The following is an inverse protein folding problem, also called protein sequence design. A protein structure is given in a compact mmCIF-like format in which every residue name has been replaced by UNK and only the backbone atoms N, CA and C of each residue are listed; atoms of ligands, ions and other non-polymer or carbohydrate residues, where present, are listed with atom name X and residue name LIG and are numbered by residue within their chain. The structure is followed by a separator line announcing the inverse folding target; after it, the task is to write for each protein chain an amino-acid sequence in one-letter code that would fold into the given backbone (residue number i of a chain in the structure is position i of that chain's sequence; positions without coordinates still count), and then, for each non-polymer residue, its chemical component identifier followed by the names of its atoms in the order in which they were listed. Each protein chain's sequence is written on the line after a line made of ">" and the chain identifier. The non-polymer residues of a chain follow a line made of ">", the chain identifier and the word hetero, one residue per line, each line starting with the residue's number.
data_IF_260984927469
#
_entry.id   IF_260984927469
#
_cell.length_a   1.000
_cell.length_b   1.000
_cell.length_c   1.000
_cell.angle_alpha   90.00
_cell.angle_beta   90.00
_cell.angle_gamma   90.00
#
_symmetry.space_group_name_H-M   'P 1'
#
loop_
_entity.id
_entity.type
_entity.pdbx_description
1 polymer ?
#
# COMPACT_ATOMS: atom_id res chain seq x y z
N UNK A 1 -41.67 32.45 -11.07
CA UNK A 1 -42.37 30.84 -10.78
C UNK A 1 -41.32 30.32 -10.20
N UNK A 2 -41.33 29.85 -8.70
CA UNK A 2 -40.55 29.05 -7.88
C UNK A 2 -40.90 27.71 -8.41
N UNK A 3 -39.77 26.75 -8.78
CA UNK A 3 -39.46 25.38 -8.63
C UNK A 3 -38.53 24.97 -7.48
N UNK A 4 -39.26 25.16 -6.30
CA UNK A 4 -38.82 24.47 -5.22
C UNK A 4 -39.16 22.89 -5.37
N UNK A 5 -38.34 21.89 -6.48
CA UNK A 5 -39.08 20.36 -6.39
C UNK A 5 -37.66 20.38 -5.66
N UNK A 6 -37.90 20.19 -4.58
CA UNK A 6 -37.20 19.56 -3.10
C UNK A 6 -36.93 17.82 -3.62
N UNK A 7 -35.97 17.64 -4.55
CA UNK A 7 -35.61 16.43 -4.86
C UNK A 7 -35.76 15.19 -3.69
N UNK A 8 -37.22 14.66 -2.99
CA UNK A 8 -36.72 13.38 -1.97
C UNK A 8 -36.84 12.49 -2.55
N UNK A 9 -36.11 11.72 -3.24
CA UNK A 9 -35.62 10.45 -3.77
C UNK A 9 -34.75 10.04 -3.21
N UNK A 10 -34.75 8.45 -2.59
CA UNK A 10 -33.77 7.94 -1.81
C UNK A 10 -32.44 8.22 -2.50
N UNK A 11 -32.40 8.10 -3.73
CA UNK A 11 -30.81 8.61 -4.00
C UNK A 11 -30.31 9.62 -3.68
N UNK A 12 -31.22 11.16 -3.46
CA UNK A 12 -30.32 12.20 -2.78
C UNK A 12 -29.66 11.54 -1.35
N UNK A 13 -30.37 11.15 -0.96
CA UNK A 13 -29.61 10.72 0.44
C UNK A 13 -28.54 9.32 0.67
N UNK A 14 -28.40 8.92 -0.27
CA UNK A 14 -28.23 7.43 -0.42
C UNK A 14 -26.24 7.96 -0.49
N UNK A 15 -25.29 7.54 0.07
CA UNK A 15 -24.09 7.85 -0.19
C UNK A 15 -23.97 6.85 -1.13
N UNK A 16 -23.30 6.85 -2.25
CA UNK A 16 -22.41 5.68 -2.89
C UNK A 16 -21.10 5.55 -2.63
N UNK A 17 -21.23 4.30 -1.67
CA UNK A 17 -19.40 4.48 -1.28
C UNK A 17 -19.03 3.35 -2.73
N UNK A 18 -17.56 4.00 -2.53
CA UNK A 18 -16.71 3.51 -3.82
C UNK A 18 -17.02 2.23 -3.29
N UNK A 19 -17.05 1.05 -4.59
CA UNK A 19 -17.12 -0.27 -4.48
C UNK A 19 -15.67 -0.89 -3.66
N UNK A 20 -16.08 -1.75 -3.18
CA UNK A 20 -15.10 -2.42 -2.37
C UNK A 20 -13.38 -2.60 -2.85
N UNK A 21 -12.30 -2.28 -2.59
CA UNK A 21 -11.07 -2.19 -3.06
C UNK A 21 -10.96 -3.99 -2.84
N UNK A 22 -10.66 -4.51 -4.45
CA UNK A 22 -10.16 -6.05 -3.98
C UNK A 22 -9.31 -6.52 -3.21
N UNK A 23 -9.67 -7.40 -2.31
CA UNK A 23 -8.73 -7.55 -1.14
C UNK A 23 -7.22 -8.42 -2.04
N UNK A 24 -6.04 -7.69 -1.49
CA UNK A 24 -5.07 -8.40 -1.67
C UNK A 24 -4.76 -9.79 -1.63
N UNK A 25 -5.05 -10.12 -0.43
CA UNK A 25 -5.39 -11.89 -0.36
C UNK A 25 -6.47 -11.87 -0.28
N UNK A 26 -6.96 -13.52 -0.21
CA UNK A 26 -7.69 -14.19 0.10
C UNK A 26 -7.73 -15.73 0.46
N UNK A 27 -8.98 -16.28 1.05
CA UNK A 27 -9.12 -17.25 1.06
C UNK A 27 -8.37 -18.66 0.48
N UNK A 28 -7.63 -19.21 0.85
CA UNK A 28 -7.08 -20.53 0.31
C UNK A 28 -7.59 -21.99 1.03
N UNK A 29 -7.97 -22.70 0.75
CA UNK A 29 -8.13 -23.91 1.71
C UNK A 29 -6.80 -24.55 2.04
N UNK A 30 -6.65 -25.22 3.40
CA UNK A 30 -5.32 -25.39 4.09
C UNK A 30 -5.66 -26.77 5.18
N UNK A 31 -5.47 -28.04 4.90
CA UNK A 31 -5.41 -29.22 5.90
C UNK A 31 -6.80 -29.45 6.56
N UNK A 32 -8.10 -28.57 6.13
CA UNK A 32 -9.41 -28.38 6.63
C UNK A 32 -9.67 -26.94 7.00
N UNK A 33 -8.80 -26.20 7.27
CA UNK A 33 -9.36 -24.30 7.34
C UNK A 33 -8.78 -23.97 5.99
N UNK A 34 -9.18 -22.35 6.30
CA UNK A 34 -8.92 -21.27 5.01
C UNK A 34 -7.66 -20.41 5.60
N UNK A 35 -6.64 -20.15 4.57
CA UNK A 35 -5.31 -19.25 4.96
C UNK A 35 -5.68 -17.81 4.11
N UNK A 36 -5.54 -17.13 4.42
CA UNK A 36 -5.04 -15.86 3.51
C UNK A 36 -3.70 -15.89 2.73
N UNK A 37 -3.70 -15.60 1.34
CA UNK A 37 -2.72 -15.96 0.43
C UNK A 37 -3.20 -15.08 -0.92
N UNK A 38 -1.82 -14.68 -1.70
CA UNK A 38 -2.15 -13.81 -2.76
C UNK A 38 -2.18 -14.94 -3.81
N UNK A 39 -2.79 -14.16 -4.64
CA UNK A 39 -3.66 -15.27 -6.23
C UNK A 39 -2.14 -15.73 -6.82
N UNK A 40 -1.48 -14.95 -7.25
CA UNK A 40 0.00 -15.43 -7.57
C UNK A 40 1.20 -14.34 -7.39
N UNK A 41 2.24 -14.73 -7.78
CA UNK A 41 3.56 -13.99 -7.39
C UNK A 41 3.83 -12.93 -8.10
N UNK A 42 2.86 -12.67 -8.82
CA UNK A 42 2.33 -11.04 -9.74
C UNK A 42 2.35 -10.44 -8.88
N UNK A 43 0.83 -10.78 -8.73
CA UNK A 43 0.13 -10.07 -7.29
C UNK A 43 0.75 -9.82 -6.28
N UNK A 44 1.31 -10.57 -5.25
CA UNK A 44 2.46 -10.27 -4.32
C UNK A 44 3.39 -9.39 -4.66
N UNK A 45 4.07 -9.78 -5.97
CA UNK A 45 5.20 -8.62 -6.25
C UNK A 45 4.75 -7.06 -6.61
N UNK A 46 3.79 -6.99 -7.23
CA UNK A 46 3.13 -5.85 -7.32
C UNK A 46 2.30 -5.17 -6.03
N UNK A 47 2.01 -6.16 -5.03
CA UNK A 47 1.64 -5.62 -4.05
C UNK A 47 3.06 -5.23 -2.93
N UNK A 48 4.04 -5.68 -2.70
CA UNK A 48 5.44 -5.44 -1.92
C UNK A 48 5.73 -4.28 -2.80
N UNK A 49 5.73 -4.24 -4.18
CA UNK A 49 6.08 -3.12 -4.48
C UNK A 49 5.22 -1.60 -4.50
N UNK A 50 4.39 -2.17 -4.09
CA UNK A 50 3.57 -0.68 -3.98
C UNK A 50 3.82 -0.05 -2.55
N UNK A 51 3.95 -1.49 -1.84
CA UNK A 51 4.12 -1.09 -0.41
C UNK A 51 5.32 -0.36 -0.41
N UNK A 52 6.14 -0.86 -1.31
CA UNK A 52 7.82 -0.09 -1.28
C UNK A 52 7.82 1.43 -1.54
N UNK A 53 7.19 1.36 -2.84
CA UNK A 53 7.11 2.97 -3.06
C UNK A 53 5.81 4.09 -2.27
N UNK A 54 4.96 3.44 -1.77
CA UNK A 54 3.60 4.24 -1.21
C UNK A 54 4.31 4.76 0.61
N UNK A 55 5.13 3.93 1.29
CA UNK A 55 6.09 4.24 2.18
C UNK A 55 7.25 4.87 1.79
N UNK A 56 7.93 4.60 0.57
CA UNK A 56 9.20 5.66 0.65
C UNK A 56 8.76 7.28 0.22
N UNK A 57 7.68 7.48 -0.77
CA UNK A 57 6.99 8.72 -0.94
C UNK A 57 6.44 9.66 0.20
N UNK A 58 5.56 8.79 1.02
CA UNK A 58 5.33 9.34 2.47
C UNK A 58 6.76 9.75 3.00
N UNK A 59 7.46 8.68 3.14
CA UNK A 59 8.77 9.16 4.29
C UNK A 59 9.73 10.34 3.13
N UNK A 60 9.70 10.82 1.90
CA UNK A 60 9.99 11.46 0.88
C UNK A 60 9.30 12.82 1.66
N UNK A 61 8.07 12.98 1.49
CA UNK A 61 7.48 14.23 1.58
C UNK A 61 7.55 14.50 3.28
N UNK A 62 7.50 13.43 4.55
CA UNK A 62 7.58 13.93 5.52
C UNK A 62 9.24 14.58 5.57
N UNK A 63 10.08 14.04 5.11
CA UNK A 63 11.64 14.48 4.83
C UNK A 63 11.98 15.57 4.38
N UNK A 64 11.12 16.31 3.27
CA UNK A 64 11.47 17.71 3.01
C UNK A 64 10.67 18.70 3.91
N UNK A 65 9.31 18.71 4.53
CA UNK A 65 9.29 18.84 5.77
C UNK A 65 10.14 19.03 7.05
N UNK A 66 10.99 18.21 7.52
CA UNK A 66 11.46 17.61 8.42
C UNK A 66 12.98 18.59 8.04
N UNK A 67 13.28 18.22 7.21
CA UNK A 67 14.64 19.13 6.19
C UNK A 67 14.47 20.56 6.13
N UNK A 68 13.62 20.80 6.10
CA UNK A 68 13.07 22.91 5.71
C UNK A 68 13.39 23.37 7.23
N UNK A 69 13.00 22.26 7.89
CA UNK A 69 12.94 22.94 9.06
C UNK A 69 14.17 22.74 9.86
N UNK A 70 15.30 21.75 9.60
CA UNK A 70 16.58 21.45 10.23
C UNK A 70 17.61 22.67 9.13
N UNK A 71 16.52 23.09 8.08
CA UNK A 71 18.23 23.98 7.96
C UNK A 71 17.67 25.26 7.88
N UNK A 72 16.28 25.50 8.06
CA UNK A 72 16.13 27.36 9.23
C UNK A 72 16.77 27.00 10.07
N UNK A 73 16.67 25.45 11.34
CA UNK A 73 17.44 25.82 12.79
C UNK A 73 18.72 26.15 12.14
N UNK A 74 19.57 25.48 10.96
CA UNK A 74 21.19 25.65 11.20
C UNK A 74 21.35 26.80 10.55
N UNK A 75 20.70 27.42 10.17
CA UNK A 75 20.75 28.50 9.59
C UNK A 75 20.45 29.90 10.21
N UNK A 76 19.98 30.12 11.48
CA UNK A 76 19.34 30.80 11.87
C UNK A 76 20.26 31.22 12.47
N UNK A 77 20.59 32.89 12.19
CA UNK A 77 21.44 33.85 12.92
C UNK A 77 20.94 33.69 15.21
N UNK A 78 22.47 33.67 15.63
CA UNK A 78 22.04 33.55 16.97
C UNK A 78 21.19 34.65 17.22
N UNK A 79 20.13 34.48 18.79
CA UNK A 79 18.91 35.83 18.37
C UNK A 79 19.89 36.58 19.06
N UNK A 80 20.68 37.19 19.77
CA UNK A 80 21.38 38.22 20.27
C UNK A 80 22.53 38.96 19.23
N UNK A 81 22.53 38.38 17.87
CA UNK A 81 22.99 39.29 16.82
C UNK A 81 21.78 39.95 16.06
N UNK A 82 20.50 40.24 16.36
CA UNK A 82 19.90 40.59 15.80
C UNK A 82 19.33 40.32 14.40
N UNK A 83 18.15 40.68 14.08
CA UNK A 83 17.23 39.97 12.57
C UNK A 83 17.88 40.73 11.27
N UNK A 84 18.67 41.21 11.64
CA UNK A 84 19.84 42.35 10.32
C UNK A 84 20.77 41.78 9.79
N UNK A 85 20.74 40.04 9.50
CA UNK A 85 21.91 38.92 8.72
C UNK A 85 21.18 39.75 7.30
N UNK A 86 22.15 39.52 6.21
CA UNK A 86 21.90 39.27 4.90
C UNK A 86 20.89 37.96 4.91
N UNK A 87 19.69 38.22 4.66
CA UNK A 87 18.78 37.54 3.71
C UNK A 87 18.79 36.21 2.95
N UNK A 88 19.81 37.19 2.15
CA UNK A 88 20.59 36.15 0.62
C UNK A 88 21.46 35.47 1.26
N UNK A 89 22.32 35.85 2.43
CA UNK A 89 23.42 34.55 2.59
C UNK A 89 22.64 33.32 3.43
N UNK A 90 21.66 33.73 4.45
CA UNK A 90 20.61 32.62 5.04
C UNK A 90 19.67 32.01 4.13
N UNK A 91 19.31 32.62 2.89
CA UNK A 91 18.70 31.97 2.01
C UNK A 91 19.85 30.86 0.79
N UNK A 92 20.64 31.29 1.01
CA UNK A 92 21.99 30.30 0.13
C UNK A 92 22.19 29.06 1.33
N UNK A 93 22.38 29.78 2.58
CA UNK A 93 23.08 28.11 3.32
C UNK A 93 21.53 27.43 3.83
N UNK A 94 20.28 27.92 3.61
CA UNK A 94 18.92 27.13 3.70
C UNK A 94 18.99 26.01 2.67
N UNK A 95 19.44 26.88 1.77
CA UNK A 95 18.87 25.51 0.31
C UNK A 95 19.87 24.41 0.35
N UNK A 96 21.50 24.72 0.56
CA UNK A 96 22.54 23.94 0.82
C UNK A 96 22.15 23.20 1.37
N UNK A 97 21.17 23.12 2.94
CA UNK A 97 20.99 22.72 4.04
C UNK A 97 20.14 21.65 3.89
N UNK A 98 19.34 22.42 3.32
CA UNK A 98 17.58 21.57 2.52
C UNK A 98 18.45 20.65 1.85
N UNK A 99 18.49 20.55 0.59
CA UNK A 99 19.69 19.57 -0.38
C UNK A 99 20.19 18.66 -0.41
N UNK A 100 21.36 18.65 0.79
CA UNK A 100 21.85 18.01 1.21
C UNK A 100 21.47 16.83 2.36
N UNK A 101 20.05 17.61 3.28
CA UNK A 101 19.32 16.87 4.01
C UNK A 101 18.46 16.11 3.37
N UNK A 102 17.68 16.53 2.45
CA UNK A 102 16.91 15.60 1.19
C UNK A 102 17.41 14.47 0.65
N UNK A 103 18.74 14.60 0.52
CA UNK A 103 19.52 13.47 -0.82
C UNK A 103 19.84 12.36 0.44
N UNK A 104 19.96 12.98 1.19
CA UNK A 104 20.72 11.88 2.68
C UNK A 104 19.58 11.00 3.13
N UNK A 105 17.94 11.62 3.12
CA UNK A 105 16.79 11.58 3.37
C UNK A 105 16.22 10.24 2.25
N UNK A 106 16.68 10.54 0.93
CA UNK A 106 16.01 9.35 -0.13
C UNK A 106 16.42 8.25 0.24
N UNK A 107 17.88 8.00 1.14
CA UNK A 107 18.63 6.46 0.98
C UNK A 107 18.46 5.97 2.53
N UNK A 108 17.88 6.86 3.29
CA UNK A 108 17.07 6.22 4.72
C UNK A 108 15.59 6.37 4.45
N UNK A 109 14.98 6.31 3.40
CA UNK A 109 13.31 6.49 3.07
C UNK A 109 13.28 5.12 2.46
N UNK A 110 13.87 4.65 1.62
CA UNK A 110 14.37 3.35 0.88
C UNK A 110 14.81 2.51 1.72
N UNK A 111 15.29 2.29 2.47
CA UNK A 111 15.64 1.45 3.54
C UNK A 111 14.56 0.96 4.49
N UNK A 112 14.26 2.26 5.26
CA UNK A 112 13.11 2.39 5.96
C UNK A 112 11.66 1.63 5.08
N UNK A 113 11.71 1.81 3.92
CA UNK A 113 10.11 0.96 3.20
C UNK A 113 10.66 -0.41 2.82
N UNK A 114 11.81 -0.74 2.84
CA UNK A 114 12.07 -2.03 2.74
C UNK A 114 11.91 -2.72 4.00
N UNK A 115 12.66 -2.51 5.07
CA UNK A 115 12.29 -2.59 6.62
C UNK A 115 10.75 -2.81 6.54
N UNK A 116 10.13 -2.07 6.60
CA UNK A 116 8.61 -1.71 6.98
C UNK A 116 7.66 -2.92 6.28
N UNK A 117 8.14 -3.35 4.98
CA UNK A 117 7.26 -3.68 3.99
C UNK A 117 8.14 -5.38 3.94
N UNK A 118 9.21 -5.59 4.11
CA UNK A 118 9.58 -6.80 3.69
C UNK A 118 9.28 -8.16 4.89
N UNK A 119 9.23 -7.91 6.33
CA UNK A 119 8.41 -8.56 7.55
C UNK A 119 6.77 -9.33 6.79
N UNK A 120 6.55 -8.16 6.43
CA UNK A 120 4.66 -8.68 6.05
C UNK A 120 4.58 -9.35 4.75
N UNK A 121 5.42 -8.90 3.85
CA UNK A 121 5.31 -9.47 2.87
C UNK A 121 6.18 -10.90 2.46
N UNK A 122 7.51 -11.24 3.07
CA UNK A 122 8.02 -12.36 3.58
C UNK A 122 7.35 -13.61 3.66
N UNK A 123 6.65 -13.45 5.09
CA UNK A 123 5.93 -14.59 5.30
C UNK A 123 4.70 -14.83 4.99
N UNK A 124 4.13 -13.78 4.00
CA UNK A 124 2.88 -13.98 3.47
C UNK A 124 2.50 -15.14 2.56
N UNK A 125 1.58 -15.58 2.38
CA UNK A 125 1.81 -17.05 1.74
C UNK A 125 0.98 -16.39 0.25
N UNK A 126 1.27 -17.00 -0.80
CA UNK A 126 1.32 -17.23 -2.08
C UNK A 126 0.22 -18.78 -2.50
N UNK A 127 -0.75 -18.62 -3.75
CA UNK A 127 -1.01 -19.63 -3.94
C UNK A 127 -0.48 -20.06 -5.16
N UNK A 128 -0.27 -21.34 -5.06
CA UNK A 128 0.54 -22.36 -6.16
C UNK A 128 -0.40 -23.05 -6.86
N UNK A 129 -1.89 -23.31 -7.39
CA UNK A 129 -2.31 -23.60 -8.11
C UNK A 129 -3.56 -22.64 -8.52
N UNK A 130 -3.33 -22.33 -10.10
CA UNK A 130 -4.94 -21.89 -10.65
C UNK A 130 -6.08 -21.71 -10.41
N UNK A 131 -6.41 -23.52 -9.82
CA UNK A 131 -7.44 -23.71 -9.38
C UNK A 131 -7.96 -22.96 -7.86
N UNK A 132 -7.20 -22.75 -6.96
CA UNK A 132 -6.72 -21.49 -6.00
C UNK A 132 -7.09 -20.36 -5.92
N UNK A 133 -6.46 -20.08 -7.33
CA UNK A 133 -6.58 -18.90 -7.53
C UNK A 133 -8.01 -18.01 -7.72
N UNK A 134 -8.89 -18.95 -8.68
CA UNK A 134 -10.21 -19.00 -8.78
C UNK A 134 -11.28 -18.46 -7.49
N UNK A 135 -10.52 -19.36 -6.81
CA UNK A 135 -11.46 -19.44 -5.36
C UNK A 135 -11.07 -18.27 -4.80
N UNK A 136 -9.65 -17.43 -4.61
CA UNK A 136 -8.99 -16.32 -4.22
C UNK A 136 -9.99 -14.85 -5.00
N UNK A 137 -10.17 -15.59 -6.38
CA UNK A 137 -11.14 -14.31 -6.98
C UNK A 137 -12.37 -14.52 -6.47
N UNK A 138 -13.10 -14.93 -6.44
CA UNK A 138 -14.67 -15.86 -6.18
C UNK A 138 -14.68 -14.79 -4.75
N UNK A 139 -13.65 -14.93 -3.41
CA UNK A 139 -13.96 -14.41 -2.40
C UNK A 139 -13.78 -12.54 -2.46
N UNK A 140 -13.62 -11.99 -3.35
CA UNK A 140 -13.32 -10.84 -4.17
C UNK A 140 -14.49 -10.26 -4.24
N UNK A 141 -15.46 -11.33 -5.21
CA UNK A 141 -16.33 -10.68 -5.77
C UNK A 141 -17.73 -10.59 -5.07
N UNK A 142 -18.31 -8.91 -5.40
CA UNK A 142 -19.72 -8.83 -4.50
C UNK A 142 -20.83 -10.13 -4.40
N UNK A 143 -21.32 -10.07 -3.75
CA UNK A 143 -22.28 -11.40 -3.66
C UNK A 143 -23.45 -11.89 -4.43
N UNK A 144 -23.55 -10.53 -5.05
CA UNK A 144 -24.88 -10.44 -6.40
C UNK A 144 -24.16 -10.56 -7.41
N UNK A 145 -22.75 -11.03 -7.47
CA UNK A 145 -22.21 -11.71 -8.83
C UNK A 145 -22.72 -12.76 -9.86
N UNK A 146 -24.09 -12.44 -10.49
CA UNK A 146 -24.23 -13.09 -12.18
C UNK A 146 -23.42 -14.09 -12.51
N UNK A 147 -21.60 -13.93 -12.20
CA UNK A 147 -20.94 -14.39 -12.75
C UNK A 147 -20.59 -16.66 -11.88
N UNK A 148 -21.16 -16.16 -10.41
CA UNK A 148 -21.22 -17.37 -10.39
C UNK A 148 -21.70 -18.71 -10.30
N UNK A 149 -22.79 -18.67 -11.44
CA UNK A 149 -23.75 -19.70 -12.00
C UNK A 149 -22.71 -19.84 -13.40
N UNK A 150 -22.05 -18.82 -14.07
CA UNK A 150 -21.54 -18.91 -15.39
C UNK A 150 -20.19 -19.73 -15.24
N UNK A 151 -20.11 -19.72 -14.06
CA UNK A 151 -18.78 -20.05 -14.28
C UNK A 151 -18.86 -22.25 -13.49
N UNK A 152 -19.88 -22.65 -13.01
CA UNK A 152 -20.65 -23.86 -13.30
C UNK A 152 -19.97 -24.66 -12.08
N UNK A 153 -19.93 -24.20 -10.63
CA UNK A 153 -19.01 -24.58 -9.50
C UNK A 153 -20.02 -24.91 -8.44
N UNK A 154 -20.99 -25.46 -8.89
CA UNK A 154 -22.10 -26.56 -7.81
C UNK A 154 -21.31 -27.54 -7.69
N UNK A 155 -20.29 -27.83 -7.51
CA UNK A 155 -19.78 -29.34 -7.66
C UNK A 155 -18.51 -28.87 -6.38
N UNK A 156 -18.36 -29.61 -5.02
CA UNK A 156 -17.59 -29.79 -3.92
C UNK A 156 -16.03 -30.53 -4.42
N UNK A 157 -15.32 -29.39 -5.32
CA UNK A 157 -13.78 -29.43 -5.12
C UNK A 157 -12.99 -29.88 -4.27
N UNK A 158 -13.21 -31.18 -4.34
CA UNK A 158 -12.07 -31.44 -3.13
C UNK A 158 -10.52 -31.95 -3.51
N UNK A 159 -9.89 -29.96 -3.12
CA UNK A 159 -8.37 -29.95 -3.44
C UNK A 159 -7.96 -31.02 -2.46
N UNK A 160 -6.83 -31.62 -2.79
CA UNK A 160 -5.68 -31.77 -1.97
C UNK A 160 -4.82 -30.75 -0.87
N UNK A 161 -5.81 -30.31 0.30
CA UNK A 161 -5.59 -29.21 0.70
C UNK A 161 -4.13 -28.99 1.52
N UNK A 162 -2.94 -29.81 1.38
CA UNK A 162 -2.00 -29.94 2.21
C UNK A 162 -0.72 -29.26 1.88
N UNK A 163 -0.87 -28.35 0.49
CA UNK A 163 0.26 -27.73 0.02
C UNK A 163 -0.09 -26.59 -0.86
N UNK A 164 -1.26 -26.29 -1.01
CA UNK A 164 -1.35 -25.14 -1.71
C UNK A 164 -1.15 -23.57 -2.17
N UNK A 165 -0.65 -23.46 -0.74
CA UNK A 165 0.37 -22.34 -0.64
C UNK A 165 1.61 -22.33 -0.43
N UNK A 166 2.56 -21.63 -0.73
CA UNK A 166 3.60 -21.32 -0.10
C UNK A 166 4.29 -20.09 0.26
N UNK A 167 4.81 -19.95 1.40
CA UNK A 167 5.73 -18.41 1.47
C UNK A 167 6.81 -18.06 0.84
N UNK A 168 6.61 -16.49 0.60
CA UNK A 168 6.90 -15.54 -0.06
C UNK A 168 8.59 -15.93 -0.03
N UNK A 169 9.01 -16.12 1.08
CA UNK A 169 10.56 -16.95 1.69
C UNK A 169 10.73 -18.19 1.22
N UNK A 170 10.06 -18.77 1.03
CA UNK A 170 10.67 -19.95 0.48
C UNK A 170 10.62 -20.27 -1.07
N UNK A 171 10.12 -19.18 -1.80
CA UNK A 171 10.59 -18.93 -3.17
C UNK A 171 11.38 -17.74 -3.21
N UNK A 172 11.92 -16.96 -2.90
CA UNK A 172 12.74 -16.43 -2.69
C UNK A 172 14.23 -16.91 -2.47
N UNK A 173 14.19 -17.90 -1.37
CA UNK A 173 15.56 -18.89 -1.04
C UNK A 173 15.85 -20.38 -1.66
N UNK A 174 14.79 -20.18 -2.70
CA UNK A 174 15.17 -21.50 -3.55
C UNK A 174 16.94 -21.74 -3.96
N UNK A 175 17.66 -22.40 -3.15
CA UNK A 175 19.06 -22.57 -3.90
C UNK A 175 19.14 -22.56 -5.66
#
# INVERSE_FOLDING_TARGET
>A
MMEDDDDFSAAATTVVFDRPIPLLRGPVPSGGSYVLAFRSLDSWSAAFKRCETLIKDQCEEGAKIGCAVSASNNCKPPWWRGSGGDMREREKCEEREFEGCVAAAKGKCAAFAKDKCSGAFLDARIAKDKEVEGLVWLASMPEESRWRDLMGLGGSLRLHTNNCCCTARDLLLKP
#
